data_IF_405394570109
#
_entry.id   IF_405394570109
#
_cell.length_a   1.000
_cell.length_b   1.000
_cell.length_c   1.000
_cell.angle_alpha   90.00
_cell.angle_beta   90.00
_cell.angle_gamma   90.00
#
_symmetry.space_group_name_H-M   'P 1'
#
loop_
_entity.id
_entity.type
_entity.pdbx_description
1 polymer ?
#
# COMPACT_ATOMS: atom_id res chain seq x y z
N UNK A 1 -24.61 -4.52 -3.98
CA UNK A 1 -23.81 -4.58 -2.56
C UNK A 1 -22.55 -4.66 -3.50
N UNK A 2 -22.06 -3.52 -3.57
CA UNK A 2 -20.34 -3.29 -3.80
C UNK A 2 -19.24 -3.94 -2.80
N UNK A 3 -19.21 -4.71 -2.80
CA UNK A 3 -17.17 -4.88 -1.78
C UNK A 3 -17.07 -3.47 -2.18
N UNK A 4 -15.96 -2.93 -0.89
CA UNK A 4 -15.33 -2.24 -1.36
C UNK A 4 -13.86 -2.90 -1.99
N UNK A 5 -13.33 -2.48 -3.40
CA UNK A 5 -12.17 -3.26 -3.95
C UNK A 5 -11.09 -2.93 -3.32
N UNK A 6 -10.55 -3.62 -2.44
CA UNK A 6 -9.35 -3.98 -1.78
C UNK A 6 -8.46 -4.52 -2.67
N UNK A 7 -7.23 -3.78 -3.10
CA UNK A 7 -6.50 -4.41 -3.80
C UNK A 7 -5.14 -4.57 -2.96
N UNK A 8 -4.91 -6.12 -3.01
CA UNK A 8 -3.72 -6.22 -2.51
C UNK A 8 -1.68 -6.47 -3.64
N UNK A 9 -1.10 -5.50 -2.79
CA UNK A 9 0.41 -4.89 -3.56
C UNK A 9 1.19 -5.99 -3.08
N UNK A 10 2.30 -6.94 -3.80
CA UNK A 10 2.78 -7.54 -3.25
C UNK A 10 4.60 -7.28 -3.32
N UNK A 11 4.55 -6.09 -2.12
CA UNK A 11 6.34 -5.73 -2.51
C UNK A 11 7.50 -6.98 -3.05
N UNK A 12 7.43 -8.14 -2.81
CA UNK A 12 8.36 -8.93 -3.01
C UNK A 12 8.59 -9.42 -4.37
N UNK A 13 7.28 -8.68 -5.26
CA UNK A 13 7.31 -8.92 -7.00
C UNK A 13 7.34 -7.03 -7.52
N UNK A 14 7.83 -6.28 -7.13
CA UNK A 14 8.00 -4.90 -7.43
C UNK A 14 9.54 -4.91 -7.48
N UNK A 15 9.91 -5.20 -8.66
CA UNK A 15 11.22 -4.74 -9.24
C UNK A 15 11.47 -3.22 -9.28
N UNK A 16 11.60 -2.55 -8.03
CA UNK A 16 12.18 -1.56 -8.13
C UNK A 16 12.34 -0.88 -6.61
N UNK A 17 12.26 0.59 -6.53
CA UNK A 17 12.48 0.83 -5.03
C UNK A 17 11.55 1.16 -4.14
N UNK A 18 10.27 0.06 -4.31
CA UNK A 18 9.02 0.40 -3.37
C UNK A 18 7.85 0.62 -4.11
N UNK A 19 8.41 1.98 -5.09
CA UNK A 19 7.58 2.86 -5.84
C UNK A 19 6.26 1.98 -6.49
N UNK A 20 5.28 2.15 -7.15
CA UNK A 20 4.17 1.49 -7.83
C UNK A 20 2.74 2.09 -8.24
N UNK A 21 2.30 2.17 -9.30
CA UNK A 21 1.21 2.82 -9.65
C UNK A 21 -0.34 2.36 -8.70
N UNK A 22 -1.02 3.36 -8.71
CA UNK A 22 -1.97 2.96 -7.78
C UNK A 22 -3.08 2.46 -8.82
N UNK A 23 -3.90 0.83 -8.49
CA UNK A 23 -4.43 -0.08 -9.37
C UNK A 23 -5.78 0.96 -9.32
N UNK A 24 -6.48 1.43 -8.40
CA UNK A 24 -7.33 2.23 -8.78
C UNK A 24 -8.18 3.61 -9.78
N UNK A 25 -6.52 4.32 -9.83
CA UNK A 25 -6.17 5.77 -10.88
C UNK A 25 -5.17 5.71 -11.46
N UNK A 26 -3.92 5.10 -11.37
CA UNK A 26 -2.65 5.29 -12.12
C UNK A 26 -1.60 5.99 -11.34
N UNK A 27 -2.19 6.53 -10.22
CA UNK A 27 -1.11 7.75 -9.52
C UNK A 27 -0.14 6.79 -8.79
N UNK A 28 1.18 7.04 -9.03
CA UNK A 28 2.34 6.63 -8.31
C UNK A 28 2.49 6.93 -6.95
N UNK A 29 2.20 5.93 -6.36
CA UNK A 29 2.67 5.68 -4.57
C UNK A 29 4.17 5.36 -4.28
N UNK A 30 4.73 6.10 -3.57
CA UNK A 30 6.65 6.07 -3.32
C UNK A 30 6.30 5.34 -2.14
N UNK A 31 6.97 4.74 -1.16
CA UNK A 31 6.73 4.52 0.55
C UNK A 31 7.83 5.98 0.47
N UNK A 32 8.41 7.22 -0.68
CA UNK A 32 9.19 7.89 0.38
C UNK A 32 8.19 8.69 1.18
N UNK A 33 6.57 8.58 -0.13
CA UNK A 33 5.88 10.38 0.52
C UNK A 33 5.70 10.10 1.86
N UNK A 34 6.27 10.92 3.17
CA UNK A 34 6.01 11.31 4.06
C UNK A 34 4.98 12.42 4.46
N UNK A 35 4.67 12.97 3.31
CA UNK A 35 4.04 14.04 3.32
C UNK A 35 2.46 13.83 3.43
N UNK A 36 1.57 12.15 3.16
CA UNK A 36 -0.03 12.14 3.39
C UNK A 36 -0.94 12.24 2.24
N UNK A 37 0.23 13.36 1.27
CA UNK A 37 -0.96 13.93 -0.41
C UNK A 37 -1.20 12.78 -0.79
N UNK A 38 -0.70 11.95 -1.41
CA UNK A 38 -1.00 10.50 -2.03
C UNK A 38 -1.70 9.90 -1.86
N UNK A 39 -1.43 9.09 -0.72
CA UNK A 39 -2.01 7.83 0.12
C UNK A 39 -2.10 8.25 1.65
N UNK A 40 -2.94 7.68 2.44
CA UNK A 40 -2.97 7.91 3.96
C UNK A 40 -2.84 6.30 4.37
N UNK A 41 -2.12 5.85 5.58
CA UNK A 41 -2.40 4.40 6.21
C UNK A 41 -3.85 4.75 6.84
N UNK A 42 -4.38 3.43 6.58
CA UNK A 42 -5.66 3.58 7.23
C UNK A 42 -5.42 2.25 7.87
N UNK A 43 -4.55 1.37 7.86
CA UNK A 43 -4.70 0.18 8.59
C UNK A 43 -2.58 -0.53 9.03
N UNK A 44 -2.32 -1.13 10.14
CA UNK A 44 -1.04 -1.63 9.88
C UNK A 44 -1.53 -3.07 10.72
N UNK A 45 -0.95 -4.03 10.80
CA UNK A 45 -0.74 -5.97 11.03
C UNK A 45 0.82 -5.81 11.36
N UNK A 46 1.23 -5.68 13.00
CA UNK A 46 2.38 -6.04 13.15
C UNK A 46 2.51 -7.85 13.60
N UNK A 47 2.67 -8.26 13.47
CA UNK A 47 3.06 -9.83 14.63
C UNK A 47 4.46 -10.38 14.73
N UNK A 48 4.55 -9.76 16.09
CA UNK A 48 5.82 -10.65 16.83
C UNK A 48 6.22 -8.87 16.67
N UNK A 49 7.17 -8.79 16.23
CA UNK A 49 7.97 -7.61 15.59
C UNK A 49 7.91 -7.51 14.34
N UNK A 50 7.50 -8.39 13.74
CA UNK A 50 7.53 -7.73 12.03
C UNK A 50 6.14 -7.16 11.49
N UNK A 51 6.43 -6.56 10.82
CA UNK A 51 5.22 -6.01 9.52
C UNK A 51 4.89 -6.60 8.77
N UNK A 52 3.74 -7.82 8.60
CA UNK A 52 2.83 -8.95 7.45
C UNK A 52 2.53 -7.84 7.15
N UNK A 53 1.60 -6.46 6.81
CA UNK A 53 0.53 -5.78 5.52
C UNK A 53 0.88 -4.63 6.67
N UNK A 54 0.54 -3.70 5.72
CA UNK A 54 0.66 -2.36 5.61
C UNK A 54 -1.31 -2.15 4.70
N UNK A 55 -2.11 -1.36 5.14
CA UNK A 55 -3.37 -0.90 4.57
C UNK A 55 -3.24 0.46 4.08
N UNK A 56 -3.04 1.03 3.29
CA UNK A 56 -3.05 2.31 2.67
C UNK A 56 -4.30 2.42 1.69
N UNK A 57 -4.86 3.80 1.83
CA UNK A 57 -6.03 4.29 0.94
C UNK A 57 -5.28 5.59 0.22
N UNK A 58 -5.41 5.40 -1.11
CA UNK A 58 -5.26 6.19 -2.38
C UNK A 58 -5.92 7.09 -1.86
N UNK A 59 -5.35 8.72 -2.03
CA UNK A 59 -5.76 10.04 -1.58
C UNK A 59 -6.51 10.61 -2.71
N UNK A 60 -5.98 10.09 -3.98
CA UNK A 60 -6.75 10.70 -4.97
C UNK A 60 -8.07 9.87 -5.79
N UNK A 61 -8.13 8.59 -5.55
CA UNK A 61 -9.17 7.38 -5.50
C UNK A 61 -10.19 6.93 -4.47
N UNK A 62 -9.62 7.14 -3.16
CA UNK A 62 -9.98 6.23 -2.44
C UNK A 62 -10.15 5.16 -2.37
N UNK A 63 -9.52 4.44 -2.97
CA UNK A 63 -8.87 2.77 -3.55
C UNK A 63 -8.25 2.48 -2.44
N UNK A 64 -8.67 1.42 -1.63
CA UNK A 64 -7.68 0.56 -0.35
C UNK A 64 -6.91 -0.30 -0.70
N UNK A 65 -5.71 -0.34 -0.01
CA UNK A 65 -4.65 -1.34 -1.06
C UNK A 65 -3.82 -1.80 0.17
N UNK A 66 -3.68 -3.34 0.01
CA UNK A 66 -3.40 -4.08 0.99
C UNK A 66 -1.72 -4.55 1.02
N UNK A 67 -0.77 -3.69 1.18
CA UNK A 67 0.68 -3.81 0.96
C UNK A 67 1.26 -5.24 1.51
N UNK A 68 1.89 -6.46 1.11
CA UNK A 68 2.44 -7.50 1.68
C UNK A 68 3.95 -7.63 1.58
N UNK A 69 4.27 -8.48 1.62
CA UNK A 69 5.91 -8.65 1.75
C UNK A 69 6.50 -7.60 2.03
N UNK A 70 6.53 -7.11 3.06
CA UNK A 70 7.72 -6.00 3.42
C UNK A 70 8.80 -7.75 4.25
N UNK A 71 9.90 -7.20 4.05
CA UNK A 71 11.03 -8.38 4.15
C UNK A 71 11.79 -7.61 4.69
N UNK A 72 11.84 -8.31 6.17
CA UNK A 72 12.79 -7.59 7.16
C UNK A 72 13.90 -8.64 7.36
N UNK A 73 15.29 -8.59 6.91
CA UNK A 73 16.45 -9.33 6.77
C UNK A 73 17.10 -8.18 7.19
#
# INVERSE_FOLDING_TARGET
MNQPLVYQVDLTKLDGEGDFPCPGCGVVISPEDETEDVYVIVGTKVTGEDLEELVIQCNRCKSKIRLVGFNIS
#
